data_IF_393542682367
#
_entry.id   IF_393542682367
#
_cell.length_a   1.000
_cell.length_b   1.000
_cell.length_c   1.000
_cell.angle_alpha   90.00
_cell.angle_beta   90.00
_cell.angle_gamma   90.00
#
_symmetry.space_group_name_H-M   'P 1'
#
loop_
_entity.id
_entity.type
_entity.pdbx_description
1 polymer ?
#
# COMPACT_ATOMS: atom_id res chain seq x y z
N UNK A 1 -74.50 31.05 17.84
CA UNK A 1 -72.79 30.76 17.49
C UNK A 1 -72.48 30.08 17.01
N UNK A 2 -72.60 29.41 15.37
CA UNK A 2 -71.81 29.58 14.85
C UNK A 2 -71.25 28.19 14.19
N UNK A 3 -71.52 27.21 13.78
CA UNK A 3 -71.13 26.85 12.05
C UNK A 3 -69.88 26.73 12.41
N UNK A 4 -69.55 25.31 11.75
CA UNK A 4 -68.68 24.59 10.64
C UNK A 4 -67.43 25.50 9.75
N UNK A 5 -65.92 25.03 9.90
CA UNK A 5 -65.76 24.68 8.59
C UNK A 5 -64.31 24.42 9.22
N UNK A 6 -64.07 22.58 8.12
CA UNK A 6 -64.14 21.55 7.16
C UNK A 6 -62.74 22.16 6.39
N UNK A 7 -61.92 21.33 5.80
CA UNK A 7 -61.20 21.70 4.97
C UNK A 7 -59.25 21.62 5.26
N UNK A 8 -58.60 20.14 5.05
CA UNK A 8 -58.17 19.52 4.26
C UNK A 8 -57.43 20.28 3.59
N UNK A 9 -56.05 20.30 3.56
CA UNK A 9 -55.17 20.82 2.57
C UNK A 9 -54.10 19.72 2.31
N UNK A 10 -54.25 18.81 1.32
CA UNK A 10 -53.16 18.08 1.01
C UNK A 10 -51.94 18.89 0.29
N UNK A 11 -50.55 18.88 0.73
CA UNK A 11 -49.40 18.95 -0.60
C UNK A 11 -48.09 18.09 -0.18
N UNK A 12 -48.00 17.05 -1.04
CA UNK A 12 -46.35 16.54 -1.07
C UNK A 12 -45.47 17.14 -1.69
N UNK A 13 -44.16 17.16 -0.50
CA UNK A 13 -42.95 17.58 -1.03
C UNK A 13 -41.82 17.67 -0.30
N UNK A 14 -40.63 17.58 -0.13
CA UNK A 14 -39.81 16.92 -1.05
C UNK A 14 -38.88 16.97 -0.22
N UNK A 15 -37.82 15.87 -1.00
CA UNK A 15 -36.04 14.90 -0.84
C UNK A 15 -35.78 15.11 0.81
N UNK A 16 -35.58 13.42 0.78
CA UNK A 16 -34.53 12.87 0.56
C UNK A 16 -33.04 13.28 1.07
N UNK A 17 -33.13 13.39 2.32
CA UNK A 17 -31.73 13.49 2.73
C UNK A 17 -31.19 12.22 3.80
N UNK A 18 -30.15 11.50 2.60
CA UNK A 18 -29.08 10.68 2.79
C UNK A 18 -28.88 10.31 4.04
N UNK A 19 -29.51 9.18 4.68
CA UNK A 19 -28.82 8.51 6.06
C UNK A 19 -27.26 8.27 5.51
N UNK A 20 -26.34 9.02 5.89
CA UNK A 20 -24.90 8.85 6.19
C UNK A 20 -24.24 7.66 6.40
N UNK A 21 -25.08 6.34 5.64
CA UNK A 21 -24.22 5.38 6.42
C UNK A 21 -23.10 4.84 6.49
N UNK A 22 -22.49 4.92 7.69
CA UNK A 22 -21.22 4.65 7.97
C UNK A 22 -20.93 3.21 7.26
N UNK A 23 -20.31 3.09 6.31
CA UNK A 23 -20.04 2.17 5.18
C UNK A 23 -18.40 2.10 4.77
N UNK A 24 -17.75 1.01 5.92
CA UNK A 24 -16.73 0.12 5.32
C UNK A 24 -15.85 0.94 5.37
N UNK A 25 -14.69 1.36 6.52
CA UNK A 25 -13.51 1.57 6.24
C UNK A 25 -12.72 -0.70 5.91
N UNK A 26 -13.06 -1.20 5.26
CA UNK A 26 -12.33 -2.35 5.33
C UNK A 26 -11.14 -2.81 6.40
N UNK A 27 -10.71 -2.87 7.36
CA UNK A 27 -9.51 -3.15 7.72
C UNK A 27 -9.06 -4.34 6.48
N UNK A 28 -7.77 -4.15 5.75
CA UNK A 28 -7.02 -4.65 5.15
C UNK A 28 -6.83 -6.40 5.88
N UNK A 29 -6.77 -6.31 6.92
CA UNK A 29 -7.17 -7.08 7.90
C UNK A 29 -8.27 -8.33 7.80
N UNK A 30 -8.44 -9.41 6.42
CA UNK A 30 -9.29 -10.45 6.63
C UNK A 30 -7.96 -11.80 6.39
N UNK A 31 -7.93 -12.45 7.60
CA UNK A 31 -7.35 -13.80 7.23
C UNK A 31 -5.69 -14.13 6.94
N UNK A 32 -4.72 -13.80 7.27
CA UNK A 32 -3.94 -14.41 7.53
C UNK A 32 -3.17 -14.16 9.56
N UNK A 33 -3.42 -15.41 9.91
CA UNK A 33 -3.00 -15.68 10.73
C UNK A 33 -1.91 -16.74 10.31
N UNK A 34 -1.01 -16.31 10.00
CA UNK A 34 0.33 -17.19 9.47
C UNK A 34 1.86 -16.89 10.16
N UNK A 35 2.14 -17.34 11.11
CA UNK A 35 3.94 -16.79 11.55
C UNK A 35 3.37 -15.96 12.83
N UNK A 36 3.40 -16.86 14.12
CA UNK A 36 4.44 -16.70 15.30
C UNK A 36 6.01 -17.66 14.63
N UNK A 37 6.51 -16.96 13.39
CA UNK A 37 7.95 -17.22 13.57
C UNK A 37 8.71 -16.23 13.62
N UNK A 38 9.09 -15.93 14.72
CA UNK A 38 10.25 -14.83 14.82
C UNK A 38 10.79 -14.96 13.30
N UNK A 39 10.53 -13.56 12.90
CA UNK A 39 11.32 -12.90 11.46
C UNK A 39 13.15 -13.14 12.28
N UNK A 40 13.48 -14.67 11.56
CA UNK A 40 14.77 -14.65 11.28
C UNK A 40 15.60 -13.08 11.22
N UNK A 41 16.05 -12.89 12.37
CA UNK A 41 16.90 -12.05 12.74
C UNK A 41 17.80 -11.65 11.17
N UNK A 42 17.60 -11.14 10.15
CA UNK A 42 18.43 -10.35 8.56
C UNK A 42 19.63 -11.10 8.95
N UNK A 43 19.95 -12.38 8.47
CA UNK A 43 21.02 -13.00 8.53
C UNK A 43 22.30 -12.70 7.57
N UNK A 44 22.60 -11.14 7.90
CA UNK A 44 23.83 -10.35 7.32
C UNK A 44 25.18 -11.07 7.64
N UNK A 45 25.50 -12.13 6.43
CA UNK A 45 26.42 -12.49 6.78
C UNK A 45 27.49 -11.49 5.78
N UNK A 46 29.07 -11.24 5.92
CA UNK A 46 29.84 -10.10 5.96
C UNK A 46 30.46 -10.51 4.15
N UNK A 47 29.68 -12.26 3.96
CA UNK A 47 30.25 -12.79 2.47
C UNK A 47 28.73 -13.14 1.77
N UNK A 48 27.64 -12.46 2.00
CA UNK A 48 26.25 -12.03 1.01
C UNK A 48 26.51 -11.04 0.13
N UNK A 49 26.41 -11.75 -1.33
CA UNK A 49 26.44 -11.34 -2.51
C UNK A 49 25.36 -11.54 -3.04
N UNK A 50 24.98 -10.67 -4.10
CA UNK A 50 23.42 -10.31 -4.50
C UNK A 50 24.13 -10.84 -6.11
N UNK A 51 23.50 -12.53 -6.35
CA UNK A 51 23.16 -12.87 -7.69
C UNK A 51 23.38 -11.69 -9.24
N UNK A 52 24.12 -10.92 -9.78
CA UNK A 52 22.96 -10.24 -10.89
C UNK A 52 22.42 -11.02 -11.79
N UNK A 53 22.52 -12.04 -11.72
CA UNK A 53 21.61 -12.69 -12.82
C UNK A 53 20.64 -13.20 -12.33
N UNK A 54 20.21 -13.05 -10.99
CA UNK A 54 19.18 -13.05 -10.43
C UNK A 54 18.21 -12.05 -10.85
N UNK A 55 16.65 -12.39 -11.11
CA UNK A 55 15.43 -11.92 -11.33
C UNK A 55 15.22 -10.95 -9.76
N UNK A 56 15.84 -10.24 -9.57
CA UNK A 56 15.29 -9.55 -7.74
C UNK A 56 13.96 -9.10 -8.53
N UNK A 57 12.98 -8.91 -7.61
CA UNK A 57 11.65 -8.26 -7.84
C UNK A 57 12.06 -7.00 -6.61
N UNK A 58 11.51 -6.11 -7.70
CA UNK A 58 12.30 -4.64 -6.84
C UNK A 58 10.87 -4.67 -5.60
N UNK A 59 11.29 -3.53 -4.62
CA UNK A 59 10.17 -3.21 -3.74
C UNK A 59 8.94 -2.80 -4.45
N UNK A 60 8.62 -2.03 -5.58
CA UNK A 60 7.37 -1.54 -5.78
C UNK A 60 6.79 -3.03 -6.73
N UNK A 61 7.76 -4.19 -7.59
CA UNK A 61 7.09 -5.22 -7.98
C UNK A 61 6.50 -5.49 -6.37
N UNK A 62 7.08 -6.22 -5.43
CA UNK A 62 6.54 -6.54 -4.52
C UNK A 62 5.61 -5.40 -3.90
N UNK A 63 5.13 -4.73 -3.42
CA UNK A 63 4.15 -3.67 -3.08
C UNK A 63 3.15 -3.72 -3.76
N UNK A 64 3.69 -3.95 -5.53
CA UNK A 64 1.97 -4.01 -6.06
C UNK A 64 1.41 -5.74 -6.04
N UNK A 65 2.53 -6.91 -6.49
CA UNK A 65 2.06 -7.85 -6.52
C UNK A 65 1.45 -7.98 -5.39
N UNK A 66 2.42 -8.17 -4.30
CA UNK A 66 1.88 -8.96 -2.74
C UNK A 66 1.02 -8.31 -2.15
N UNK A 67 0.86 -6.87 -2.55
CA UNK A 67 0.16 -6.49 -1.08
C UNK A 67 -1.57 -5.32 -1.82
N UNK A 68 -1.01 -4.86 -2.91
CA UNK A 68 -2.22 -4.03 -3.97
C UNK A 68 -2.98 -4.82 -4.79
N UNK A 69 -2.57 -5.83 -5.41
CA UNK A 69 -3.15 -6.58 -6.22
C UNK A 69 -4.64 -7.13 -5.40
N UNK A 70 -4.01 -8.23 -4.58
CA UNK A 70 -4.84 -8.94 -3.53
C UNK A 70 -6.06 -8.21 -2.68
N UNK A 71 -5.52 -6.95 -2.37
CA UNK A 71 -6.14 -5.86 -1.68
C UNK A 71 -7.30 -5.64 -2.54
N UNK A 72 -7.35 -5.76 -3.84
CA UNK A 72 -7.99 -4.74 -4.90
C UNK A 72 -7.52 -3.23 -4.08
N UNK A 73 -6.51 -2.94 -4.22
CA UNK A 73 -6.72 -1.29 -3.83
C UNK A 73 -5.41 -0.68 -4.56
N UNK A 74 -5.98 0.89 -4.48
CA UNK A 74 -5.23 1.80 -5.60
C UNK A 74 -4.43 2.46 -5.11
N UNK A 75 -3.61 3.24 -5.47
CA UNK A 75 -1.77 3.84 -5.08
C UNK A 75 -2.99 5.22 -4.09
N UNK A 76 -3.80 5.66 -4.59
CA UNK A 76 -4.58 6.61 -4.08
C UNK A 76 -4.88 6.23 -2.48
N UNK A 77 -6.08 5.11 -2.19
CA UNK A 77 -5.84 4.83 -1.05
C UNK A 77 -4.92 4.14 -0.20
N UNK A 78 -3.80 3.45 -0.79
CA UNK A 78 -2.94 3.24 -0.17
C UNK A 78 -2.14 4.56 0.32
N UNK A 79 -2.07 6.19 -0.30
CA UNK A 79 -1.53 7.19 0.14
C UNK A 79 -2.47 7.86 0.94
N UNK A 80 -3.72 7.50 1.31
CA UNK A 80 -4.59 8.06 2.43
C UNK A 80 -4.13 7.50 3.69
N UNK A 81 -3.85 5.97 3.63
CA UNK A 81 -3.55 5.56 5.07
C UNK A 81 -2.00 5.62 5.26
N UNK A 82 -0.92 5.67 4.63
CA UNK A 82 0.37 5.25 4.60
C UNK A 82 0.93 7.77 5.33
N UNK A 83 -0.03 8.10 4.64
CA UNK A 83 0.64 9.56 4.45
C UNK A 83 1.45 9.86 3.46
N UNK A 84 2.06 9.09 2.77
CA UNK A 84 2.51 9.17 1.53
C UNK A 84 2.00 9.62 0.30
N UNK A 85 2.58 10.81 -0.35
CA UNK A 85 2.13 11.22 -1.43
C UNK A 85 2.04 9.92 -2.41
N UNK A 86 0.16 10.02 -3.37
CA UNK A 86 0.19 8.99 -4.58
C UNK A 86 1.32 9.53 -5.21
N UNK A 87 2.00 10.34 -5.91
CA UNK A 87 2.41 10.45 -7.07
C UNK A 87 4.26 9.81 -6.32
N UNK A 88 4.28 9.88 -4.95
CA UNK A 88 5.99 9.55 -4.76
C UNK A 88 5.47 7.46 -4.67
N UNK A 89 4.03 7.19 -4.42
CA UNK A 89 3.85 5.95 -4.17
C UNK A 89 4.12 5.41 -5.45
N UNK A 90 3.45 6.08 -6.78
CA UNK A 90 3.35 5.79 -8.16
C UNK A 90 4.98 5.31 -8.68
N UNK A 91 6.11 6.60 -8.35
CA UNK A 91 7.27 6.43 -8.61
C UNK A 91 8.36 5.13 -7.91
N UNK A 92 7.65 4.24 -6.69
CA UNK A 92 8.07 3.54 -6.18
C UNK A 92 7.60 2.24 -6.80
N UNK A 93 5.90 2.51 -7.56
CA UNK A 93 5.67 1.07 -8.38
C UNK A 93 6.35 1.34 -9.44
N UNK A 94 6.83 2.24 -9.82
CA UNK A 94 7.89 1.70 -11.28
C UNK A 94 9.15 2.25 -11.22
N UNK A 95 10.01 1.91 -9.86
CA UNK A 95 11.30 1.65 -9.76
C UNK A 95 11.88 2.99 -10.36
N UNK A 96 11.37 4.30 -10.36
CA UNK A 96 11.55 5.68 -10.67
C UNK A 96 12.20 6.34 -9.77
N UNK A 97 11.67 5.86 -8.74
CA UNK A 97 12.63 6.11 -7.42
C UNK A 97 12.41 5.43 -6.42
N UNK A 98 14.14 5.07 -5.83
CA UNK A 98 14.69 4.37 -4.48
C UNK A 98 13.58 4.60 -3.27
N UNK A 99 13.04 3.27 -2.35
CA UNK A 99 12.34 3.96 -1.21
C UNK A 99 13.06 4.59 -0.57
N UNK A 100 12.72 5.25 0.51
CA UNK A 100 13.19 5.79 1.62
C UNK A 100 12.71 5.15 2.75
N UNK A 101 13.90 5.87 3.97
CA UNK A 101 13.35 4.96 5.50
C UNK A 101 12.63 5.48 5.95
N UNK A 102 11.63 6.91 5.52
CA UNK A 102 10.50 7.48 5.81
C UNK A 102 9.16 6.87 5.46
N UNK A 103 9.74 5.84 4.21
CA UNK A 103 8.13 5.55 3.38
C UNK A 103 8.28 4.16 3.43
N UNK A 104 9.09 3.72 3.81
CA UNK A 104 9.28 2.23 4.72
C UNK A 104 8.69 1.68 6.01
N UNK A 105 8.89 3.05 6.77
CA UNK A 105 7.91 3.14 8.06
C UNK A 105 6.50 2.96 8.17
N UNK A 106 6.28 4.05 7.19
CA UNK A 106 4.68 3.94 6.65
C UNK A 106 4.49 2.98 6.19
N UNK A 107 5.02 2.59 5.33
CA UNK A 107 4.43 1.38 4.75
C UNK A 107 3.96 0.07 5.60
N UNK A 108 4.94 -0.07 6.53
CA UNK A 108 5.06 -0.92 7.67
C UNK A 108 4.11 -0.86 8.55
N UNK A 109 3.84 -0.13 9.28
CA UNK A 109 2.74 0.46 10.28
C UNK A 109 1.24 0.29 9.52
N UNK A 110 1.04 0.29 8.09
CA UNK A 110 -0.48 -0.18 7.07
C UNK A 110 -0.29 -0.94 6.28
N UNK A 111 0.84 -2.20 6.84
CA UNK A 111 0.68 -3.35 5.55
C UNK A 111 0.61 -4.69 6.95
N UNK A 112 1.02 -4.43 8.34
CA UNK A 112 1.70 -4.99 9.42
C UNK A 112 3.19 -5.66 9.14
N UNK A 113 3.83 -4.87 8.58
CA UNK A 113 5.52 -5.54 7.87
C UNK A 113 6.31 -4.86 8.91
N UNK A 114 7.78 -5.07 8.27
CA UNK A 114 9.20 -4.76 9.36
C UNK A 114 9.28 -3.51 7.97
N UNK A 115 10.05 -2.35 8.41
CA UNK A 115 10.42 -1.37 8.18
C UNK A 115 11.59 -1.67 7.41
N UNK A 116 12.67 -2.93 7.52
CA UNK A 116 13.83 -3.41 7.56
C UNK A 116 13.84 -4.15 6.37
N UNK A 117 12.62 -5.10 6.16
CA UNK A 117 12.10 -5.54 4.90
C UNK A 117 12.14 -4.73 3.94
N UNK A 118 11.54 -3.67 3.47
CA UNK A 118 11.26 -2.65 2.71
C UNK A 118 12.45 -2.41 2.32
N UNK A 119 13.90 -2.03 3.04
CA UNK A 119 15.30 -1.21 2.82
C UNK A 119 15.89 -2.56 1.98
N UNK A 120 15.77 -3.69 2.97
CA UNK A 120 16.19 -5.08 2.09
C UNK A 120 15.85 -5.13 0.87
N UNK A 121 14.73 -5.47 0.61
CA UNK A 121 14.03 -5.76 -1.10
C UNK A 121 15.38 -4.26 -2.00
N UNK A 122 15.03 -3.40 -1.22
CA UNK A 122 15.60 -2.07 -2.49
C UNK A 122 16.96 -2.38 -2.52
N UNK A 123 17.74 -2.31 -1.01
CA UNK A 123 19.08 -2.65 -1.64
C UNK A 123 19.79 -3.99 -1.85
N UNK A 124 18.95 -5.16 -2.14
CA UNK A 124 19.25 -6.33 -2.67
C UNK A 124 18.88 -5.79 -4.42
N UNK A 125 18.15 -5.37 -4.81
CA UNK A 125 17.82 -4.75 -5.98
C UNK A 125 18.35 -3.37 -6.69
N UNK A 126 18.64 -2.76 -5.77
CA UNK A 126 19.76 -1.44 -6.48
C UNK A 126 21.12 -2.25 -6.70
N UNK A 127 21.84 -3.20 -6.18
CA UNK A 127 23.35 -4.19 -6.37
C UNK A 127 22.79 -4.66 -7.36
N UNK A 128 21.68 -6.08 -7.11
CA UNK A 128 21.83 -6.55 -8.59
C UNK A 128 21.97 -5.72 -10.27
N UNK A 129 20.89 -4.24 -9.82
CA UNK A 129 20.85 -3.70 -11.14
C UNK A 129 22.36 -2.85 -11.28
N UNK A 130 23.15 -2.51 -10.42
CA UNK A 130 23.96 -2.13 -10.45
C UNK A 130 25.76 -2.74 -10.68
N UNK A 131 25.28 -4.29 -10.46
CA UNK A 131 26.63 -5.03 -10.85
C UNK A 131 26.05 -5.65 -12.43
N UNK A 132 24.56 -5.87 -12.93
CA UNK A 132 24.65 -6.08 -14.00
C UNK A 132 25.24 -4.76 -15.25
N UNK A 133 24.75 -3.43 -14.81
CA UNK A 133 24.72 -2.35 -15.09
C UNK A 133 27.04 -2.35 -15.90
N UNK A 134 27.62 -2.58 -14.42
CA UNK A 134 28.78 -2.49 -14.76
C UNK A 134 29.44 -3.55 -15.20
N UNK A 135 28.66 -5.09 -15.16
CA UNK A 135 28.99 -5.66 -16.06
C UNK A 135 28.94 -5.99 -17.83
N UNK A 136 28.12 -5.07 -18.09
CA UNK A 136 27.28 -5.03 -19.35
C UNK A 136 28.74 -3.87 -19.71
N UNK A 137 29.31 -2.74 -18.97
CA UNK A 137 30.39 -1.75 -18.98
C UNK A 137 31.40 -2.49 -20.10
N UNK A 138 31.87 -3.67 -19.03
CA UNK A 138 32.80 -3.63 -19.18
C UNK A 138 33.10 -5.33 -20.69
N UNK A 139 31.84 -5.21 -21.45
CA UNK A 139 32.04 -6.01 -22.69
C UNK A 139 31.93 -5.42 -23.67
#
# INVERSE_FOLDING_TARGET
>A
MAMRRTQAFTDAATRHALTRKAASARPFCSRARQGSEAMELIQLTPRMDVDPAQRLRSPGDVLLLDYMLPATANPQQLARRTGIRALHLREILTDARPMTPRQAIRLALVLDTSPLYWLVLQARHDLAREAQRITSSRR
#
